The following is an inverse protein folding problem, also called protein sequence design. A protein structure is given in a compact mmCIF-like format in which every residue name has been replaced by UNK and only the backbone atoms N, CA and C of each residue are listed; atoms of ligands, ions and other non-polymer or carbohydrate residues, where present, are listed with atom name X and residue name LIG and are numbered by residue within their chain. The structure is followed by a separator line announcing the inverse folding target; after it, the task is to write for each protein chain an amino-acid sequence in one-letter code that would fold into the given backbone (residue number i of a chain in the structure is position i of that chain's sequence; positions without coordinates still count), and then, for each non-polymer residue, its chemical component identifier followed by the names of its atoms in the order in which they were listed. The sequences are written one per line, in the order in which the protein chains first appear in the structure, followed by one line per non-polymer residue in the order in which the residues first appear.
data_IF_401394487863
#
_entry.id   IF_401394487863
#
_cell.length_a   1.000
_cell.length_b   1.000
_cell.length_c   1.000
_cell.angle_alpha   90.00
_cell.angle_beta   90.00
_cell.angle_gamma   90.00
#
_symmetry.space_group_name_H-M   'P 1'
#
loop_
_entity.id
_entity.type
_entity.pdbx_description
1 polymer ?
#
# COMPACT_ATOMS: atom_id res chain seq x y z
N UNK A 1 3.69 9.25 -9.51
CA UNK A 1 2.29 9.38 -8.37
C UNK A 1 2.00 7.69 -8.39
N UNK A 2 1.56 7.55 -7.36
CA UNK A 2 0.97 5.99 -6.69
C UNK A 2 -0.09 5.97 -7.05
N UNK A 3 -0.95 4.52 -7.41
CA UNK A 3 -2.07 4.27 -7.70
C UNK A 3 -2.16 3.06 -6.53
N UNK A 4 -3.78 3.49 -5.63
CA UNK A 4 -3.92 2.28 -4.81
C UNK A 4 -4.79 1.27 -5.18
N UNK A 5 -4.39 -0.25 -5.31
CA UNK A 5 -5.66 -1.03 -5.81
C UNK A 5 -5.79 -1.47 -4.38
N UNK A 6 -6.98 -2.23 -4.43
CA UNK A 6 -7.62 -3.50 -3.42
C UNK A 6 -7.29 -4.79 -4.18
N UNK A 7 -6.50 -5.15 -3.06
CA UNK A 7 -6.35 -6.94 -3.52
C UNK A 7 -6.46 -7.53 -2.42
N UNK A 8 -8.01 -8.46 -2.55
CA UNK A 8 -8.08 -8.96 -1.94
C UNK A 8 -7.30 -10.16 -1.44
N UNK A 9 -6.83 -11.11 -0.07
CA UNK A 9 -6.32 -11.13 0.54
C UNK A 9 -5.38 -12.29 -0.24
N UNK A 10 -4.24 -12.06 -0.54
CA UNK A 10 -3.75 -13.65 -1.16
C UNK A 10 -3.90 -14.64 -0.61
N UNK A 11 -4.55 -15.62 -1.35
CA UNK A 11 -4.64 -17.00 -0.46
C UNK A 11 -3.25 -17.64 0.29
N UNK A 12 -3.18 -18.44 1.33
CA UNK A 12 -2.06 -18.14 2.21
C UNK A 12 -0.99 -19.25 1.57
N UNK A 13 -0.03 -18.78 1.27
CA UNK A 13 1.85 -19.27 0.63
C UNK A 13 2.15 -20.74 1.55
N UNK A 14 1.35 -20.89 3.24
CA UNK A 14 1.34 -21.46 4.06
C UNK A 14 0.30 -21.95 4.93
N UNK A 15 0.03 -22.86 5.16
CA UNK A 15 -1.58 -23.18 6.49
C UNK A 15 -1.32 -23.00 7.34
N UNK A 16 -0.34 -22.38 8.35
CA UNK A 16 -0.03 -22.27 9.43
C UNK A 16 -0.01 -20.49 9.65
N UNK A 17 -0.40 -19.62 8.47
CA UNK A 17 -0.26 -18.16 8.62
C UNK A 17 -1.85 -17.31 8.84
N UNK A 18 -1.03 -16.01 9.84
CA UNK A 18 -3.26 -16.36 10.08
C UNK A 18 -3.72 -15.89 8.51
N UNK A 19 -4.80 -16.21 9.17
CA UNK A 19 -5.89 -16.23 7.31
C UNK A 19 -6.11 -14.87 7.43
N UNK A 20 -6.42 -14.08 6.33
CA UNK A 20 -6.17 -13.31 5.49
C UNK A 20 -6.38 -11.72 6.35
N UNK A 21 -4.56 -11.60 5.80
CA UNK A 21 -4.44 -10.23 6.01
C UNK A 21 -4.49 -9.43 4.98
N UNK A 22 -6.04 -7.91 5.09
CA UNK A 22 -5.56 -7.79 3.58
C UNK A 22 -4.93 -7.04 3.56
N UNK A 23 -4.56 -7.17 2.12
CA UNK A 23 -3.41 -5.87 1.34
C UNK A 23 -3.62 -4.96 0.08
N UNK A 24 -2.91 -3.89 0.48
CA UNK A 24 -3.55 -3.20 -0.54
C UNK A 24 -1.97 -3.13 -1.49
N UNK A 25 -2.57 -3.31 -3.18
CA UNK A 25 -1.23 -3.36 -4.21
C UNK A 25 -0.78 -1.75 -4.20
N UNK A 26 -0.16 -1.06 -4.06
CA UNK A 26 0.30 0.19 -4.54
C UNK A 26 1.23 0.36 -5.49
N UNK A 27 0.76 0.53 -7.00
CA UNK A 27 1.60 0.53 -7.94
C UNK A 27 2.25 2.15 -7.81
N UNK A 28 3.53 2.20 -8.29
CA UNK A 28 4.11 3.67 -8.57
C UNK A 28 3.98 4.03 -10.16
N UNK A 29 3.11 5.01 -10.12
CA UNK A 29 2.96 5.11 -12.25
C UNK A 29 4.55 5.39 -12.54
N UNK A 30 5.44 6.11 -11.45
CA UNK A 30 6.46 6.75 -12.20
C UNK A 30 7.65 5.78 -12.51
N UNK A 31 7.65 4.91 -11.79
CA UNK A 31 8.82 3.76 -11.68
C UNK A 31 7.87 2.36 -12.68
N UNK A 32 6.81 2.54 -12.28
CA UNK A 32 6.24 1.49 -12.92
C UNK A 32 5.97 -0.04 -12.07
N UNK A 33 7.05 0.00 -10.68
CA UNK A 33 6.82 -0.42 -9.82
C UNK A 33 5.62 -1.00 -9.24
N UNK A 34 5.40 -2.17 -8.59
CA UNK A 34 4.28 -2.44 -7.98
C UNK A 34 4.85 -3.11 -6.43
N UNK A 35 4.25 -2.51 -5.37
CA UNK A 35 4.36 -3.53 -4.29
C UNK A 35 3.48 -3.60 -3.81
N UNK A 36 2.99 -4.68 -1.98
CA UNK A 36 2.08 -4.83 -1.47
C UNK A 36 2.25 -4.60 -0.23
N UNK A 37 1.49 -3.34 0.40
CA UNK A 37 1.48 -2.80 1.59
C UNK A 37 0.31 -3.28 2.35
N UNK A 38 0.76 -3.00 3.49
CA UNK A 38 -0.61 -3.92 4.68
C UNK A 38 -1.88 -2.32 4.97
N UNK A 39 -2.78 -1.99 5.10
CA UNK A 39 -3.95 -1.35 5.22
C UNK A 39 -3.41 0.19 6.10
N UNK A 40 -2.48 -0.56 6.79
CA UNK A 40 -2.40 0.87 7.76
C UNK A 40 -0.76 1.37 7.47
N UNK A 41 -0.22 0.81 6.50
CA UNK A 41 1.09 1.06 6.20
C UNK A 41 1.23 2.57 5.36
N UNK A 42 0.05 3.52 5.26
CA UNK A 42 0.54 4.91 4.59
C UNK A 42 -0.48 5.78 5.81
N UNK A 43 0.64 6.66 6.06
CA UNK A 43 0.12 7.43 7.63
C UNK A 43 -0.70 8.29 6.82
N UNK A 44 -1.85 8.43 7.48
CA UNK A 44 -3.24 9.86 7.03
C UNK A 44 -3.76 8.87 6.42
N UNK A 45 -4.04 7.63 5.83
CA UNK A 45 -4.85 6.95 5.17
C UNK A 45 -5.53 5.70 5.42
N UNK A 46 -7.19 5.47 5.25
CA UNK A 46 -7.64 4.33 5.77
C UNK A 46 -8.54 3.82 4.17
N UNK A 47 -7.62 2.65 3.50
CA UNK A 47 -8.08 1.97 3.01
C UNK A 47 -9.41 1.72 2.97
N UNK A 48 -10.92 1.78 2.69
CA UNK A 48 -12.27 1.08 2.14
C UNK A 48 -12.01 -0.18 1.18
N UNK A 49 -12.84 -0.77 1.65
CA UNK A 49 -13.03 -2.16 0.55
C UNK A 49 -14.22 -1.47 -0.86
N UNK A 50 -14.29 -2.33 -1.66
CA UNK A 50 -14.76 -1.96 -2.99
C UNK A 50 -14.45 -0.37 -3.52
N UNK A 51 -13.48 0.07 -3.33
CA UNK A 51 -13.18 1.40 -4.27
C UNK A 51 -11.52 1.37 -4.21
N UNK A 52 -11.27 1.86 -5.27
CA UNK A 52 -10.10 1.86 -6.17
C UNK A 52 -9.68 3.65 -5.78
N UNK A 53 -8.33 3.66 -5.04
CA UNK A 53 -7.71 5.20 -5.04
C UNK A 53 -6.44 5.52 -6.25
N UNK A 54 -6.58 6.08 -6.26
CA UNK A 54 -5.90 7.11 -6.32
C UNK A 54 -4.81 8.47 -5.69
N UNK A 55 -3.72 8.29 -4.78
CA UNK A 55 -3.51 8.73 -4.23
C UNK A 55 -2.14 9.24 -4.35
N UNK A 56 -1.96 10.53 -4.19
CA UNK A 56 -1.02 11.17 -3.95
C UNK A 56 0.20 10.62 -2.45
N UNK A 57 1.03 10.24 -2.64
CA UNK A 57 1.53 10.01 -1.28
C UNK A 57 2.99 10.64 -1.54
N UNK A 58 3.84 10.69 -0.65
CA UNK A 58 4.96 11.10 -0.81
C UNK A 58 6.01 9.84 0.08
N UNK A 59 6.67 9.41 -0.63
CA UNK A 59 7.70 7.99 -0.15
C UNK A 59 9.08 8.76 -0.17
N UNK A 60 9.44 8.67 1.18
CA UNK A 60 10.69 8.97 2.10
C UNK A 60 11.36 8.12 2.43
N UNK A 61 12.44 7.76 1.51
CA UNK A 61 13.52 7.01 1.64
C UNK A 61 13.95 6.98 2.81
N UNK A 62 14.53 6.64 3.88
CA UNK A 62 15.20 6.43 5.28
C UNK A 62 16.96 5.85 4.69
N UNK A 63 17.38 7.03 4.89
CA UNK A 63 18.55 6.87 4.75
C UNK A 63 19.84 6.25 5.27
N UNK A 64 18.99 6.10 6.41
CA UNK A 64 19.79 4.80 7.38
C UNK A 64 19.04 3.67 8.05
N UNK A 65 18.25 3.00 6.83
CA UNK A 65 17.59 1.95 7.35
C UNK A 65 17.93 1.06 8.34
N UNK A 66 16.63 0.38 9.32
CA UNK A 66 17.25 -0.61 10.46
C UNK A 66 17.86 -2.13 9.65
N UNK A 67 18.77 -2.29 10.07
CA UNK A 67 18.93 -3.93 9.49
C UNK A 67 18.06 -5.32 8.97
N UNK A 68 16.88 -4.56 9.29
CA UNK A 68 15.61 -5.68 9.07
C UNK A 68 14.26 -4.57 8.78
N UNK A 69 14.08 -3.47 8.70
CA UNK A 69 13.29 -1.98 8.57
C UNK A 69 12.80 -1.91 7.24
N UNK A 70 11.52 -1.53 7.20
CA UNK A 70 10.76 -0.79 6.09
C UNK A 70 11.35 0.27 5.99
N UNK A 71 12.48 0.20 4.50
CA UNK A 71 13.40 1.47 4.22
C UNK A 71 12.38 2.80 3.81
N UNK A 72 11.38 2.73 3.35
CA UNK A 72 10.48 3.58 2.95
C UNK A 72 9.22 4.00 3.33
N UNK A 73 9.29 5.00 4.10
CA UNK A 73 7.82 5.84 4.60
C UNK A 73 7.02 6.08 3.65
N UNK A 74 5.49 6.01 3.75
CA UNK A 74 4.53 6.02 2.81
C UNK A 74 3.71 7.13 3.36
N UNK A 75 3.71 8.44 2.98
CA UNK A 75 2.64 9.29 4.04
C UNK A 75 1.59 10.15 3.06
N UNK A 76 0.04 9.88 3.20
CA UNK A 76 -0.57 10.26 2.00
C UNK A 76 -0.39 12.05 1.79
N UNK A 77 -0.30 12.63 1.07
CA UNK A 77 -0.39 14.12 0.81
C UNK A 77 -1.76 14.75 0.33
N UNK A 78 -2.52 14.03 -0.88
CA UNK A 78 -3.64 13.91 -1.29
C UNK A 78 -4.33 13.08 -2.09
N UNK A 79 -5.83 12.83 -1.86
CA UNK A 79 -6.13 12.09 -2.58
C UNK A 79 -7.28 12.33 -4.11
N UNK A 80 -6.59 12.07 -4.87
CA UNK A 80 -6.67 12.29 -6.42
C UNK A 80 -7.72 11.91 -7.08
N UNK A 81 -8.14 10.62 -6.84
CA UNK A 81 -9.45 9.84 -7.42
C UNK A 81 -10.03 8.93 -6.24
N UNK A 82 -11.33 8.77 -6.15
CA UNK A 82 -11.96 7.54 -5.40
C UNK A 82 -12.78 7.48 -6.26
N UNK A 83 -12.95 6.15 -6.48
CA UNK A 83 -14.07 5.17 -7.98
C UNK A 83 -14.13 3.83 -6.72
N UNK A 84 -15.80 4.19 -6.44
CA UNK A 84 -16.18 2.59 -6.47
C UNK A 84 -16.19 1.53 -7.41
N UNK A 85 -15.65 0.53 -7.17
CA UNK A 85 -15.66 -0.92 -7.52
C UNK A 85 -17.43 -1.53 -7.54
#
# INVERSE_FOLDING_TARGET
MPRIEYVAPRPPAKPDSPKDIPSMRVTDLSTKESYTLTLTQIEGFTFEEGFRYVLNIRITKLANPPVDGISKTYTLLQITSKVKE
#
